data_IF_296694079855
#
_entry.id   IF_296694079855
#
_cell.length_a   1.000
_cell.length_b   1.000
_cell.length_c   1.000
_cell.angle_alpha   90.00
_cell.angle_beta   90.00
_cell.angle_gamma   90.00
#
_symmetry.space_group_name_H-M   'P 1'
#
loop_
_entity.id
_entity.type
_entity.pdbx_description
1 polymer ?
#
# COMPACT_ATOMS: atom_id res chain seq x y z
N UNK A 1 9.19 -0.55 -29.08
CA UNK A 1 7.52 -1.01 -28.50
C UNK A 1 6.72 -1.13 -29.65
N UNK A 2 5.95 -2.00 -30.07
CA UNK A 2 5.07 -2.11 -30.73
C UNK A 2 3.59 -1.24 -30.56
N UNK A 3 2.94 -0.67 -31.75
CA UNK A 3 2.45 0.56 -31.74
C UNK A 3 1.32 0.18 -31.02
N UNK A 4 0.52 -1.20 -30.83
CA UNK A 4 -0.17 -2.05 -29.93
C UNK A 4 -0.11 -2.19 -28.09
N UNK A 5 1.29 -1.72 -27.65
CA UNK A 5 1.32 -1.98 -26.34
C UNK A 5 0.85 -0.54 -25.55
N UNK A 6 1.02 0.55 -26.22
CA UNK A 6 0.43 1.65 -25.46
C UNK A 6 -0.80 1.52 -24.26
N UNK A 7 -2.07 1.31 -25.43
CA UNK A 7 -3.37 1.27 -24.45
C UNK A 7 -3.15 0.20 -23.52
N UNK A 8 -2.27 -0.74 -23.88
CA UNK A 8 -2.21 -2.03 -22.65
C UNK A 8 -1.82 -1.34 -21.47
N UNK A 9 -0.59 -0.61 -21.61
CA UNK A 9 0.54 0.09 -20.42
C UNK A 9 -0.83 0.87 -20.07
N UNK A 10 -1.05 1.75 -20.78
CA UNK A 10 -2.02 2.50 -19.91
C UNK A 10 -3.10 2.44 -18.90
N UNK A 11 -3.75 1.47 -19.48
CA UNK A 11 -4.66 0.54 -18.83
C UNK A 11 -3.94 -0.23 -17.73
N UNK A 12 -3.03 -0.79 -17.47
CA UNK A 12 -2.45 -1.23 -16.23
C UNK A 12 -2.17 -0.77 -15.75
N UNK A 13 -1.25 0.81 -15.93
CA UNK A 13 -1.00 2.06 -14.86
C UNK A 13 -2.21 2.63 -14.20
N UNK A 14 -3.57 2.10 -14.64
CA UNK A 14 -4.79 2.71 -13.82
C UNK A 14 -4.76 1.82 -12.53
N UNK A 15 -4.67 -0.20 -12.87
CA UNK A 15 -4.66 -0.55 -11.53
C UNK A 15 -4.39 -0.52 -10.44
N UNK A 16 -2.63 0.24 -10.30
CA UNK A 16 -1.81 0.31 -8.93
C UNK A 16 -2.83 2.01 -8.82
N UNK A 17 -3.10 2.81 -9.41
CA UNK A 17 -3.88 3.79 -9.16
C UNK A 17 -5.20 3.72 -8.12
N UNK A 18 -6.10 2.99 -8.84
CA UNK A 18 -7.06 2.68 -8.34
C UNK A 18 -7.06 1.97 -7.04
N UNK A 19 -6.40 0.71 -6.85
CA UNK A 19 -6.13 0.20 -5.62
C UNK A 19 -5.84 1.18 -4.66
N UNK A 20 -4.60 1.76 -4.12
CA UNK A 20 -4.57 2.91 -3.11
C UNK A 20 -5.60 3.95 -3.26
N UNK A 21 -6.88 4.79 -4.09
CA UNK A 21 -7.59 4.94 -4.24
C UNK A 21 -8.92 4.06 -2.67
N UNK A 22 -8.45 2.85 -2.91
CA UNK A 22 -9.77 2.16 -1.59
C UNK A 22 -9.38 2.39 -0.20
N UNK A 23 -8.61 2.67 0.36
CA UNK A 23 -8.11 3.11 1.39
C UNK A 23 -7.76 4.76 2.20
N UNK A 24 -6.73 5.56 1.12
CA UNK A 24 -6.23 6.48 1.47
C UNK A 24 -7.28 7.83 0.81
N UNK A 25 -8.43 7.61 0.22
CA UNK A 25 -9.58 8.54 -0.49
C UNK A 25 -10.29 8.32 1.06
N UNK A 26 -10.07 7.45 2.08
CA UNK A 26 -11.11 7.68 3.25
C UNK A 26 -10.38 8.38 4.29
N UNK A 27 -8.93 8.59 4.41
CA UNK A 27 -8.44 8.81 5.64
C UNK A 27 -9.32 10.57 6.04
N UNK A 28 -8.78 11.25 5.26
CA UNK A 28 -9.78 12.94 5.54
C UNK A 28 -10.75 12.41 5.59
N UNK A 29 -12.17 11.67 5.50
CA UNK A 29 -13.25 11.78 5.64
C UNK A 29 -13.36 10.78 6.72
N UNK A 30 -12.39 10.20 7.45
CA UNK A 30 -13.17 9.00 8.49
C UNK A 30 -13.61 10.04 9.59
N UNK A 31 -13.01 11.47 10.30
CA UNK A 31 -13.90 11.82 11.44
C UNK A 31 -14.91 12.70 10.90
N UNK A 32 -15.86 12.54 9.33
CA UNK A 32 -16.95 12.68 8.91
C UNK A 32 -17.66 11.65 9.49
N UNK A 33 -17.18 9.79 9.12
CA UNK A 33 -17.83 8.77 8.69
C UNK A 33 -18.00 8.41 10.22
N UNK A 34 -16.98 8.84 11.56
CA UNK A 34 -17.73 8.83 12.75
C UNK A 34 -18.74 9.63 13.94
N UNK A 35 -18.68 11.34 13.09
CA UNK A 35 -20.14 11.90 13.10
C UNK A 35 -21.31 11.48 12.79
N UNK A 36 -21.43 10.75 11.85
CA UNK A 36 -22.71 10.51 10.48
C UNK A 36 -22.93 9.03 11.00
N UNK A 37 -22.18 8.14 11.56
CA UNK A 37 -22.60 6.57 11.82
C UNK A 37 -22.66 6.80 13.69
N UNK A 38 -22.13 7.40 14.33
CA UNK A 38 -22.26 7.35 15.75
C UNK A 38 -20.73 6.05 16.55
N UNK A 39 -20.08 6.43 15.56
CA UNK A 39 -19.04 5.19 15.45
C UNK A 39 -17.79 6.19 16.04
N UNK A 40 -16.60 5.23 17.31
CA UNK A 40 -15.33 6.21 17.85
C UNK A 40 -14.31 5.62 16.74
N UNK A 41 -12.90 6.47 16.98
CA UNK A 41 -11.85 6.79 16.61
C UNK A 41 -11.64 5.60 15.91
N UNK A 42 -11.54 4.54 16.82
CA UNK A 42 -10.96 2.95 16.87
C UNK A 42 -11.71 1.84 15.88
N UNK A 43 -13.04 2.33 15.64
CA UNK A 43 -14.51 1.70 15.31
C UNK A 43 -14.15 1.90 13.82
N UNK A 44 -13.99 3.39 13.37
CA UNK A 44 -13.92 3.87 11.69
C UNK A 44 -12.25 3.56 11.20
N UNK A 45 -11.51 3.45 12.19
CA UNK A 45 -10.09 2.60 11.64
C UNK A 45 -10.44 1.41 11.21
N UNK A 46 -11.82 0.59 11.61
CA UNK A 46 -12.13 -0.76 10.95
C UNK A 46 -11.97 -0.39 9.82
N UNK A 47 -12.87 0.46 9.38
CA UNK A 47 -12.73 0.23 7.93
C UNK A 47 -11.90 0.44 7.02
N UNK A 48 -10.53 0.45 7.35
CA UNK A 48 -9.15 0.35 6.54
C UNK A 48 -8.49 -1.04 6.73
N UNK A 49 -8.87 -1.67 8.43
CA UNK A 49 -8.22 -2.72 8.35
C UNK A 49 -9.31 -3.88 7.79
N UNK A 50 -10.96 -4.20 7.90
CA UNK A 50 -11.28 -5.00 7.08
C UNK A 50 -11.43 -5.31 5.72
N UNK A 51 -10.69 -4.10 4.91
CA UNK A 51 -10.14 -4.12 3.74
C UNK A 51 -8.82 -4.91 3.71
N UNK A 52 -7.71 -4.05 4.30
CA UNK A 52 -6.76 -5.09 4.14
C UNK A 52 -6.17 -6.10 4.34
N UNK A 53 -7.05 -6.39 5.70
CA UNK A 53 -6.21 -7.98 5.52
C UNK A 53 -7.28 -9.37 5.24
N UNK A 54 -8.28 -9.06 4.16
CA UNK A 54 -8.65 -9.58 3.12
C UNK A 54 -8.02 -9.29 1.97
N UNK A 55 -7.67 -8.56 1.25
CA UNK A 55 -6.61 -8.07 0.99
C UNK A 55 -5.11 -8.79 0.92
N UNK A 56 -4.30 -8.46 1.78
CA UNK A 56 -3.32 -9.34 2.13
C UNK A 56 -3.44 -10.85 2.23
N UNK A 57 -4.45 -11.49 2.48
CA UNK A 57 -4.25 -12.82 2.54
C UNK A 57 -4.89 -13.14 1.22
N UNK A 58 -5.59 -12.82 0.12
CA UNK A 58 -5.91 -13.00 -0.92
C UNK A 58 -4.52 -12.79 -2.02
N UNK A 59 -3.31 -11.64 -1.90
CA UNK A 59 -2.82 -11.65 -2.68
C UNK A 59 -1.87 -12.82 -3.31
N UNK A 60 -1.35 -13.72 -2.12
CA UNK A 60 -0.06 -14.61 -2.55
C UNK A 60 -1.00 -16.14 -3.14
N UNK A 61 -2.35 -15.70 -3.08
CA UNK A 61 -3.51 -16.69 -2.99
C UNK A 61 -3.82 -16.37 -5.06
N UNK A 62 -4.01 -15.18 -5.02
CA UNK A 62 -4.48 -14.40 -6.28
C UNK A 62 -2.86 -14.83 -7.20
N UNK A 63 -1.79 -14.52 -6.82
CA UNK A 63 -0.23 -14.70 -7.41
C UNK A 63 -0.30 -16.32 -8.17
N UNK A 64 -0.48 -17.37 -7.28
CA UNK A 64 -0.07 -18.58 -7.27
C UNK A 64 -1.24 -19.00 -8.63
N UNK A 65 -2.76 -18.32 -8.32
CA UNK A 65 -3.39 -18.80 -9.25
C UNK A 65 -3.46 -18.52 -10.91
N UNK A 66 -3.43 -17.19 -10.94
CA UNK A 66 -2.93 -16.48 -11.93
C UNK A 66 -1.75 -16.88 -12.82
N UNK A 67 -0.48 -17.50 -12.36
CA UNK A 67 0.74 -18.36 -12.89
C UNK A 67 0.16 -19.31 -13.90
N UNK A 68 -1.52 -19.79 -13.18
CA UNK A 68 -1.62 -21.24 -13.80
C UNK A 68 -3.12 -20.65 -15.20
N UNK A 69 -3.64 -20.07 -14.27
CA UNK A 69 -5.20 -19.37 -15.48
C UNK A 69 -5.09 -18.39 -15.83
N UNK A 70 -4.15 -17.74 -16.20
CA UNK A 70 -3.78 -16.56 -16.52
C UNK A 70 -4.00 -15.06 -15.08
N UNK A 71 -3.53 -14.57 -15.80
CA UNK A 71 -3.14 -12.87 -14.89
C UNK A 71 -4.64 -12.04 -15.02
N UNK A 72 -4.62 -12.02 -16.10
CA UNK A 72 -5.54 -11.50 -16.70
C UNK A 72 -6.79 -11.73 -16.40
N UNK A 73 -7.14 -13.60 -16.38
CA UNK A 73 -8.65 -14.21 -15.78
C UNK A 73 -8.84 -14.33 -14.03
N UNK A 74 -7.71 -13.65 -13.57
CA UNK A 74 -7.83 -13.70 -12.33
C UNK A 74 -8.07 -11.55 -11.71
N UNK A 75 -7.29 -10.82 -12.68
CA UNK A 75 -7.08 -9.52 -12.38
C UNK A 75 -9.17 -9.09 -12.78
N UNK A 76 -9.51 -9.49 -13.71
CA UNK A 76 -10.98 -8.83 -14.18
C UNK A 76 -11.87 -9.14 -13.19
N UNK A 77 -12.05 -10.93 -12.43
CA UNK A 77 -12.79 -10.56 -11.74
C UNK A 77 -12.46 -10.14 -10.87
N UNK A 78 -10.99 -9.96 -10.27
CA UNK A 78 -10.81 -8.88 -8.39
C UNK A 78 -11.24 -7.55 -8.82
N UNK A 79 -10.84 -6.94 -9.95
CA UNK A 79 -12.16 -5.81 -10.39
C UNK A 79 -13.17 -5.55 -9.87
N UNK A 80 -14.00 -6.11 -10.58
CA UNK A 80 -14.98 -6.65 -10.23
C UNK A 80 -15.92 -6.40 -8.96
N UNK A 81 -14.76 -7.46 -7.73
CA UNK A 81 -15.69 -7.21 -6.77
C UNK A 81 -15.11 -5.90 -5.80
N UNK A 82 -14.04 -5.78 -6.31
CA UNK A 82 -13.26 -4.43 -5.75
C UNK A 82 -14.62 -3.38 -5.86
N UNK A 83 -14.70 -2.90 -7.08
CA UNK A 83 -16.00 -2.27 -7.64
C UNK A 83 -17.06 -2.26 -7.34
N UNK A 84 -17.60 -3.74 -7.22
CA UNK A 84 -18.81 -4.02 -6.50
C UNK A 84 -18.81 -4.02 -5.21
N UNK A 85 -17.79 -4.01 -4.28
CA UNK A 85 -17.44 -3.99 -2.67
C UNK A 85 -17.76 -2.28 -2.54
N UNK A 86 -17.03 -1.61 -3.78
CA UNK A 86 -17.23 -0.40 -3.10
C UNK A 86 -18.76 0.44 -3.56
N UNK A 87 -19.68 -0.01 -4.55
CA UNK A 87 -20.79 0.47 -4.67
C UNK A 87 -21.99 0.02 -3.78
N UNK A 88 -21.32 -1.53 -3.27
CA UNK A 88 -22.85 -2.11 -2.34
C UNK A 88 -22.43 -1.04 -0.34
N UNK A 89 -20.68 -0.53 -0.16
CA UNK A 89 -20.25 0.65 0.73
C UNK A 89 -21.49 1.58 0.71
N UNK A 90 -20.97 2.11 -0.56
CA UNK A 90 -21.52 3.51 -0.75
C UNK A 90 -23.89 3.35 -0.30
N UNK A 91 -24.09 1.91 -1.52
CA UNK A 91 -25.72 1.61 -1.33
C UNK A 91 -25.99 1.41 0.19
N UNK A 92 -24.98 0.59 1.12
CA UNK A 92 -25.69 0.44 2.21
C UNK A 92 -25.41 1.82 3.24
N UNK A 93 -24.93 2.82 2.85
CA UNK A 93 -24.84 3.93 4.07
C UNK A 93 -25.92 4.57 3.50
N UNK A 94 -26.29 4.81 2.28
CA UNK A 94 -27.86 5.82 2.00
C UNK A 94 -29.30 4.96 2.35
N UNK A 95 -28.59 3.20 2.48
CA UNK A 95 -30.33 2.90 2.68
C UNK A 95 -30.21 2.43 4.48
N UNK A 96 -29.22 2.86 5.17
CA UNK A 96 -29.16 2.08 6.02
C UNK A 96 -28.72 2.95 7.11
N UNK A 97 -28.56 4.84 6.72
CA UNK A 97 -28.12 5.84 7.02
C UNK A 97 -26.86 5.21 8.49
N UNK A 98 -28.07 5.83 9.89
CA UNK A 98 -27.03 5.79 11.00
C UNK A 98 -26.52 4.42 11.33
N UNK A 99 -27.45 3.35 10.74
CA UNK A 99 -27.16 2.10 11.07
C UNK A 99 -26.31 1.50 10.17
N UNK A 100 -25.43 2.14 9.28
CA UNK A 100 -25.01 1.67 7.89
C UNK A 100 -23.97 0.89 8.49
N UNK A 101 -22.74 1.71 9.53
CA UNK A 101 -21.63 0.59 9.96
C UNK A 101 -21.21 -0.61 9.69
N UNK A 102 -22.23 -1.99 10.51
CA UNK A 102 -21.56 -3.37 10.00
C UNK A 102 -21.68 -3.92 8.81
N UNK A 103 -22.79 -2.85 7.63
CA UNK A 103 -22.94 -3.34 6.53
C UNK A 103 -21.52 -2.87 5.56
N UNK A 104 -21.38 -1.67 6.23
CA UNK A 104 -20.58 -1.28 5.63
C UNK A 104 -18.89 -1.75 5.68
N UNK A 105 -18.82 -2.71 6.67
CA UNK A 105 -18.02 -3.50 7.14
C UNK A 105 -17.98 -4.61 6.07
N UNK A 106 -18.91 -5.46 5.86
CA UNK A 106 -19.28 -6.33 5.23
C UNK A 106 -19.12 -5.81 3.79
N UNK A 107 -19.30 -4.83 3.32
CA UNK A 107 -19.32 -4.58 1.93
C UNK A 107 -17.80 -3.88 1.81
N UNK A 108 -17.07 -3.70 2.63
CA UNK A 108 -15.21 -3.48 2.53
C UNK A 108 -14.56 -4.60 2.66
N UNK A 109 -15.04 -5.93 3.08
CA UNK A 109 -14.35 -7.20 3.10
C UNK A 109 -14.66 -7.51 2.01
N UNK A 110 -15.94 -8.03 0.95
CA UNK A 110 -15.71 -7.86 -0.39
C UNK A 110 -15.09 -7.26 -1.12
N UNK A 111 -14.54 -5.97 -0.86
CA UNK A 111 -13.86 -4.85 -1.56
C UNK A 111 -12.42 -5.42 -1.18
N UNK A 112 -11.75 -5.51 0.16
CA UNK A 112 -10.59 -6.33 0.17
C UNK A 112 -10.12 -7.79 -0.70
N UNK A 113 -10.75 -8.68 -0.52
CA UNK A 113 -11.33 -9.46 -1.69
C UNK A 113 -10.80 -9.34 -2.59
N UNK A 114 -11.56 -8.35 -3.69
CA UNK A 114 -11.07 -7.97 -4.66
C UNK A 114 -9.45 -7.41 -5.09
N UNK A 115 -9.47 -6.41 -3.86
CA UNK A 115 -8.10 -5.58 -3.86
C UNK A 115 -7.10 -6.42 -4.04
N UNK A 116 -6.78 -7.46 -3.28
CA UNK A 116 -5.71 -8.97 -3.53
C UNK A 116 -5.48 -9.30 -4.65
N UNK A 117 -6.48 -9.11 -5.71
CA UNK A 117 -6.08 -9.81 -7.27
C UNK A 117 -5.95 -8.35 -8.02
N UNK A 118 -5.16 -7.27 -7.62
CA UNK A 118 -5.27 -6.27 -9.14
C UNK A 118 -3.70 -5.71 -9.05
N UNK A 119 -2.99 -5.10 -8.14
CA UNK A 119 -1.68 -4.26 -8.32
C UNK A 119 -0.84 -5.61 -8.49
N UNK A 120 -0.90 -6.34 -7.74
CA UNK A 120 0.29 -7.27 -7.73
C UNK A 120 0.37 -8.24 -9.31
N UNK A 121 -0.81 -8.11 -9.21
CA UNK A 121 -0.87 -8.92 -10.78
C UNK A 121 -1.10 -8.15 -11.78
N UNK A 122 -1.03 -6.90 -12.04
CA UNK A 122 -0.78 -5.78 -12.81
C UNK A 122 0.66 -5.47 -13.21
N UNK A 123 1.45 -5.41 -12.01
CA UNK A 123 2.38 -5.60 -12.11
C UNK A 123 3.41 -7.01 -12.54
N UNK A 124 3.46 -8.37 -12.85
CA UNK A 124 3.33 -9.35 -12.71
C UNK A 124 3.40 -9.31 -14.52
N UNK A 125 2.10 -9.02 -15.02
CA UNK A 125 1.22 -9.00 -16.28
C UNK A 125 2.28 -8.01 -17.15
N UNK A 126 2.32 -6.46 -16.18
CA UNK A 126 3.22 -6.37 -17.23
C UNK A 126 4.82 -6.42 -17.22
N UNK A 127 4.96 -7.09 -16.19
CA UNK A 127 6.55 -7.79 -16.71
C UNK A 127 6.50 -8.91 -17.45
N UNK A 128 5.76 -9.59 -17.78
CA UNK A 128 5.69 -10.73 -18.70
C UNK A 128 4.95 -10.15 -20.03
N UNK A 129 4.41 -9.32 -20.19
CA UNK A 129 3.85 -8.47 -21.44
C UNK A 129 5.42 -8.06 -22.27
N UNK A 130 6.33 -7.44 -21.40
CA UNK A 130 7.43 -6.67 -22.21
C UNK A 130 8.80 -7.43 -21.48
N UNK A 131 9.22 -7.75 -22.74
CA UNK A 131 10.56 -8.96 -22.46
C UNK A 131 11.51 -8.26 -22.44
N UNK A 132 11.64 -6.22 -22.74
CA UNK A 132 12.88 -5.72 -23.39
C UNK A 132 13.43 -5.18 -22.46
N UNK A 133 14.98 -3.99 -23.04
CA UNK A 133 15.16 -3.36 -21.76
C UNK A 133 13.87 -2.19 -21.44
N UNK A 134 12.96 -2.16 -21.94
CA UNK A 134 11.67 -1.60 -21.64
C UNK A 134 11.01 -1.96 -20.44
N UNK A 135 10.99 -3.33 -20.35
CA UNK A 135 10.31 -3.47 -18.74
C UNK A 135 10.48 -2.68 -17.66
N UNK A 136 11.87 -2.47 -17.42
CA UNK A 136 12.19 -1.47 -16.09
C UNK A 136 11.36 -0.27 -16.07
N UNK A 137 11.47 0.47 -17.62
CA UNK A 137 10.44 1.80 -17.22
C UNK A 137 9.45 1.53 -17.54
N UNK A 138 8.93 0.32 -17.88
CA UNK A 138 6.98 0.28 -17.49
C UNK A 138 6.88 -0.04 -16.15
N UNK A 139 7.48 -0.98 -15.68
CA UNK A 139 6.95 -1.13 -14.28
C UNK A 139 7.45 0.36 -13.63
N UNK A 140 8.74 1.05 -13.54
CA UNK A 140 8.61 2.09 -13.10
C UNK A 140 7.25 3.46 -13.29
N UNK A 141 6.70 3.31 -14.32
CA UNK A 141 5.30 4.16 -14.83
C UNK A 141 4.29 3.11 -13.73
N UNK A 142 4.45 2.19 -13.86
CA UNK A 142 3.38 1.87 -13.13
C UNK A 142 3.31 1.89 -11.59
N UNK A 143 4.98 1.84 -10.84
CA UNK A 143 5.20 2.16 -9.69
C UNK A 143 4.92 4.06 -9.58
N UNK A 144 5.01 4.52 -10.60
CA UNK A 144 4.67 6.57 -11.00
C UNK A 144 2.75 6.41 -10.21
N UNK A 145 2.41 5.44 -11.07
CA UNK A 145 0.68 6.22 -11.39
C UNK A 145 0.42 5.37 -9.68
N UNK A 146 1.23 4.28 -8.69
CA UNK A 146 0.84 3.84 -7.30
C UNK A 146 0.94 5.39 -6.40
N UNK A 147 2.38 5.60 -6.77
CA UNK A 147 2.54 6.85 -5.70
C UNK A 147 1.59 8.25 -6.59
N UNK A 148 1.22 8.53 -7.80
CA UNK A 148 0.57 9.55 -7.69
C UNK A 148 -1.09 9.28 -6.83
N UNK A 149 -1.26 7.81 -7.34
CA UNK A 149 -2.99 8.03 -6.46
C UNK A 149 -2.64 8.30 -5.26
N UNK A 150 -1.77 8.01 -4.38
CA UNK A 150 -1.41 8.01 -3.26
C UNK A 150 -1.48 9.67 -2.76
N UNK A 151 -0.88 10.05 -3.56
CA UNK A 151 -0.85 11.80 -3.67
C UNK A 151 -2.21 12.18 -3.59
N UNK A 152 -2.42 12.41 -4.80
CA UNK A 152 -4.05 12.08 -5.52
C UNK A 152 -4.95 11.96 -3.95
N UNK A 153 -5.28 10.69 -3.96
CA UNK A 153 -6.23 9.99 -2.89
C UNK A 153 -6.84 10.87 -1.67
N UNK A 154 -6.32 11.65 -0.83
CA UNK A 154 -6.58 12.25 0.18
C UNK A 154 -7.59 13.67 -0.38
N UNK A 155 -6.46 14.27 -1.30
CA UNK A 155 -7.52 15.30 -2.35
C UNK A 155 -8.65 15.10 -2.48
N UNK A 156 -8.75 14.02 -3.98
CA UNK A 156 -9.71 13.69 -4.29
C UNK A 156 -11.10 12.92 -3.11
N UNK A 157 -10.57 12.48 -2.31
CA UNK A 157 -11.07 12.29 -1.33
C UNK A 157 -12.11 13.40 -0.58
N UNK A 158 -10.93 14.01 0.05
CA UNK A 158 -12.33 15.32 0.27
C UNK A 158 -12.88 15.75 -0.68
N UNK A 159 -12.21 16.35 -2.01
CA UNK A 159 -12.98 17.04 -2.42
C UNK A 159 -14.68 16.25 -3.29
N UNK A 160 -14.67 14.94 -2.99
CA UNK A 160 -15.86 14.48 -3.60
C UNK A 160 -16.70 13.83 -2.35
N UNK A 161 -16.25 13.99 -0.58
CA UNK A 161 -16.72 13.89 0.50
C UNK A 161 -16.76 15.44 0.45
N UNK A 162 -17.11 16.06 -0.22
CA UNK A 162 -17.92 17.79 0.10
C UNK A 162 -19.46 17.46 -0.49
N UNK A 163 -19.52 16.40 -1.38
CA UNK A 163 -21.15 15.61 -1.89
C UNK A 163 -21.99 15.36 -0.70
N UNK A 164 -21.03 14.02 -0.53
CA UNK A 164 -21.53 13.52 0.30
C UNK A 164 -20.39 12.61 0.72
N UNK A 165 -20.61 12.49 2.27
CA UNK A 165 -19.26 11.18 3.26
C UNK A 165 -19.35 9.73 2.86
N UNK A 166 -20.57 9.69 2.04
CA UNK A 166 -20.29 7.92 1.26
C UNK A 166 -19.84 8.16 -0.04
N UNK A 167 -19.61 9.37 -0.92
CA UNK A 167 -19.54 9.41 -2.05
C UNK A 167 -18.23 8.79 -2.45
N UNK A 168 -17.01 8.71 -1.76
CA UNK A 168 -15.71 8.35 -2.13
C UNK A 168 -15.85 6.65 -2.51
N UNK A 169 -17.17 5.91 -1.47
CA UNK A 169 -17.27 4.73 -1.82
C UNK A 169 -17.64 4.08 -3.37
N UNK A 170 -18.78 4.98 -3.93
CA UNK A 170 -19.31 4.84 -5.32
C UNK A 170 -18.01 4.82 -6.62
N UNK A 171 -16.85 6.12 -6.20
CA UNK A 171 -16.20 6.29 -7.04
C UNK A 171 -15.52 4.57 -7.13
N UNK A 172 -14.91 4.25 -6.17
CA UNK A 172 -14.44 3.06 -6.48
C UNK A 172 -15.27 2.04 -7.16
N UNK A 173 -16.56 2.09 -7.39
CA UNK A 173 -17.20 1.02 -8.30
C UNK A 173 -17.19 1.79 -9.31
N UNK A 174 -17.36 2.93 -9.99
CA UNK A 174 -17.61 3.74 -11.06
C UNK A 174 -15.88 3.40 -11.80
N UNK A 175 -15.03 3.19 -11.51
CA UNK A 175 -13.33 3.49 -11.79
C UNK A 175 -13.11 2.18 -11.88
N UNK A 176 -13.40 0.91 -10.99
CA UNK A 176 -12.94 -0.23 -11.08
C UNK A 176 -13.32 -1.14 -12.03
N UNK A 177 -15.02 -0.95 -12.01
CA UNK A 177 -15.52 -2.24 -13.00
C UNK A 177 -15.56 -1.69 -14.55
N UNK A 178 -15.24 -0.03 -14.84
CA UNK A 178 -14.85 0.14 -16.34
C UNK A 178 -13.33 -0.09 -16.60
N UNK A 179 -12.43 0.06 -15.78
CA UNK A 179 -11.20 -0.76 -16.00
C UNK A 179 -11.12 -2.33 -15.49
N UNK A 180 -11.54 -2.71 -15.13
CA UNK A 180 -11.52 -4.00 -15.35
C UNK A 180 -12.05 -4.82 -16.72
N UNK A 181 -13.63 -4.17 -17.08
CA UNK A 181 -13.55 -4.23 -18.81
C UNK A 181 -12.48 -3.60 -19.53
N UNK A 182 -12.37 -3.00 -19.01
CA UNK A 182 -10.84 -2.28 -20.41
C UNK A 182 -9.44 -3.33 -20.30
N UNK A 183 -9.21 -3.91 -18.98
CA UNK A 183 -8.53 -5.03 -18.96
C UNK A 183 -8.72 -6.21 -19.81
N UNK A 184 -10.54 -6.46 -19.78
CA UNK A 184 -10.52 -7.76 -19.95
C UNK A 184 -10.50 -8.01 -21.95
N UNK A 185 -10.46 -6.46 -22.07
CA UNK A 185 -10.96 -6.45 -23.82
C UNK A 185 -9.90 -5.69 -24.55
N UNK A 186 -8.98 -4.98 -23.78
CA UNK A 186 -7.76 -4.39 -24.31
C UNK A 186 -6.53 -5.48 -24.17
N UNK A 187 -6.03 -5.85 -22.88
CA UNK A 187 -4.78 -6.41 -22.98
C UNK A 187 -5.03 -7.81 -23.61
N UNK A 188 -4.30 -8.11 -24.14
CA UNK A 188 -3.66 -9.63 -24.76
C UNK A 188 -2.73 -10.53 -23.81
N UNK A 189 -3.08 -11.45 -23.50
CA UNK A 189 -2.08 -12.84 -22.06
C UNK A 189 -1.93 -13.94 -23.44
N UNK A 190 -1.42 -14.50 -23.28
CA UNK A 190 -0.21 -15.67 -23.77
C UNK A 190 -0.18 -16.55 -22.49
N UNK A 191 -1.14 -17.25 -22.62
CA UNK A 191 -1.37 -18.21 -21.19
C UNK A 191 -0.77 -19.26 -21.64
N UNK A 192 -0.51 -19.79 -22.73
CA UNK A 192 0.59 -21.05 -23.43
C UNK A 192 1.84 -20.63 -22.62
N UNK A 193 2.46 -19.09 -23.03
CA UNK A 193 3.72 -19.48 -22.57
C UNK A 193 3.94 -19.54 -21.06
N UNK A 194 2.70 -18.67 -20.18
CA UNK A 194 2.89 -18.94 -19.03
C UNK A 194 3.01 -20.37 -18.07
N UNK A 195 1.96 -21.62 -19.10
CA UNK A 195 1.48 -22.50 -18.29
C UNK A 195 3.06 -23.46 -18.18
N UNK A 196 4.09 -23.32 -19.39
CA UNK A 196 5.17 -23.70 -19.44
C UNK A 196 6.10 -23.42 -18.35
N UNK A 197 5.89 -22.89 -17.60
CA UNK A 197 6.80 -21.70 -16.52
C UNK A 197 6.62 -22.52 -14.93
N UNK A 198 4.94 -22.78 -15.30
CA UNK A 198 4.66 -23.16 -13.90
C UNK A 198 5.01 -24.38 -13.09
N UNK A 199 5.40 -24.15 -12.13
CA UNK A 199 5.90 -25.16 -11.12
C UNK A 199 5.03 -25.78 -10.00
N UNK A 200 5.49 -27.15 -9.89
CA UNK A 200 4.52 -27.36 -8.79
C UNK A 200 4.14 -26.98 -7.08
N UNK A 201 2.90 -26.97 -7.01
CA UNK A 201 2.71 -26.43 -5.37
C UNK A 201 3.85 -26.47 -4.66
N UNK A 202 4.51 -27.72 -4.24
CA UNK A 202 5.31 -28.23 -3.43
C UNK A 202 6.77 -28.24 -3.58
N UNK A 203 6.80 -27.59 -5.14
CA UNK A 203 8.26 -27.20 -5.00
C UNK A 203 7.97 -25.86 -4.90
N UNK A 204 6.93 -25.23 -5.30
CA UNK A 204 6.94 -23.34 -4.72
C UNK A 204 7.50 -23.46 -3.49
N UNK A 205 6.51 -24.14 -2.30
CA UNK A 205 6.32 -23.97 -1.02
C UNK A 205 7.73 -24.09 -0.69
N UNK A 206 8.57 -25.69 -1.55
CA UNK A 206 10.04 -25.70 -1.02
C UNK A 206 10.82 -24.66 -1.27
N UNK A 207 10.65 -24.41 -2.56
CA UNK A 207 11.97 -23.10 -2.92
C UNK A 207 12.17 -21.83 -1.82
N UNK A 208 10.94 -21.96 -1.56
CA UNK A 208 10.54 -21.07 -0.55
C UNK A 208 11.09 -20.50 1.12
N UNK A 209 10.70 -21.96 1.33
CA UNK A 209 10.76 -22.43 2.92
C UNK A 209 12.89 -22.60 2.41
N UNK A 210 13.63 -22.41 1.24
CA UNK A 210 15.04 -22.78 1.54
C UNK A 210 15.44 -21.23 1.14
N UNK A 211 14.74 -20.19 0.61
CA UNK A 211 15.16 -18.70 1.01
C UNK A 211 15.08 -18.70 2.34
N UNK A 212 13.77 -18.84 2.98
CA UNK A 212 13.84 -18.53 4.65
C UNK A 212 14.75 -18.70 5.39
N UNK A 213 15.73 -20.30 4.92
CA UNK A 213 16.30 -20.84 5.53
C UNK A 213 17.91 -20.46 5.51
N UNK A 214 17.84 -19.31 4.18
CA UNK A 214 19.39 -18.76 3.94
C UNK A 214 19.48 -17.62 4.57
N UNK A 215 18.17 -17.05 4.23
CA UNK A 215 18.01 -15.49 4.39
C UNK A 215 17.12 -14.74 4.94
N UNK A 216 16.71 -15.97 5.94
CA UNK A 216 15.36 -15.70 7.03
C UNK A 216 15.12 -14.47 7.72
N UNK A 217 16.53 -14.39 8.60
CA UNK A 217 16.54 -13.34 9.52
C UNK A 217 16.36 -11.90 8.65
N UNK A 218 17.50 -11.83 7.84
CA UNK A 218 17.20 -10.43 6.72
C UNK A 218 16.09 -9.87 6.57
N UNK A 219 15.03 -11.29 5.67
CA UNK A 219 14.31 -11.05 4.87
C UNK A 219 12.69 -10.72 6.10
N UNK A 220 12.65 -12.05 7.18
CA UNK A 220 11.79 -10.77 8.31
C UNK A 220 12.27 -9.43 8.52
N UNK A 221 13.15 -9.04 9.03
CA UNK A 221 13.61 -7.78 9.08
C UNK A 221 12.95 -7.12 8.39
N UNK A 222 13.39 -7.09 7.11
CA UNK A 222 12.95 -6.33 5.97
C UNK A 222 11.29 -6.29 6.13
N UNK A 223 10.66 -7.53 6.08
CA UNK A 223 9.38 -7.33 6.12
C UNK A 223 8.45 -7.15 7.08
N UNK A 224 9.31 -7.31 8.28
CA UNK A 224 9.03 -6.28 9.58
C UNK A 224 9.05 -4.39 9.46
N UNK A 225 9.96 -4.01 8.92
CA UNK A 225 10.23 -2.70 8.70
C UNK A 225 9.33 -2.18 7.47
N UNK A 226 9.17 -2.98 6.28
CA UNK A 226 7.62 -2.61 5.65
C UNK A 226 6.31 -2.03 6.27
N UNK A 227 5.88 -3.57 7.27
CA UNK A 227 5.17 -3.24 7.88
C UNK A 227 5.00 -1.93 8.68
N UNK A 228 5.75 -1.94 9.34
CA UNK A 228 6.08 -0.56 10.18
C UNK A 228 6.06 0.59 9.71
N UNK A 229 6.67 0.61 8.86
CA UNK A 229 6.11 2.07 7.63
C UNK A 229 5.05 2.22 7.46
N UNK A 230 4.48 1.12 6.89
CA UNK A 230 2.35 1.73 6.75
C UNK A 230 2.10 1.69 7.79
N UNK A 231 2.07 0.94 8.92
CA UNK A 231 1.67 0.77 10.22
C UNK A 231 2.13 2.30 10.76
N UNK A 232 2.80 2.64 10.57
CA UNK A 232 3.12 3.70 11.18
C UNK A 232 2.65 5.31 10.59
N UNK A 233 2.58 4.92 9.06
CA UNK A 233 1.58 6.38 7.99
C UNK A 233 0.39 6.11 8.32
N UNK A 234 -0.29 4.85 7.92
CA UNK A 234 -1.73 5.09 8.13
C UNK A 234 -2.60 5.21 9.53
N UNK A 235 -1.40 4.52 10.73
CA UNK A 235 -2.13 5.21 12.04
C UNK A 235 -1.87 6.89 12.10
N UNK A 236 -0.84 7.20 11.88
CA UNK A 236 -0.43 8.47 12.12
C UNK A 236 -1.45 9.37 11.52
N UNK A 237 -1.51 9.06 9.88
CA UNK A 237 -2.56 10.04 9.12
C UNK A 237 -3.89 9.87 9.49
N UNK A 238 -4.51 8.80 9.87
CA UNK A 238 -5.51 8.53 10.41
C UNK A 238 -5.75 9.44 11.47
N UNK A 239 -5.22 9.26 12.82
CA UNK A 239 -5.42 10.09 13.61
C UNK A 239 -4.83 11.36 13.57
N UNK A 240 -4.31 11.59 12.90
CA UNK A 240 -3.60 13.15 12.43
C UNK A 240 -5.06 14.00 11.94
N UNK A 241 -5.73 13.00 11.02
CA UNK A 241 -6.98 13.68 10.19
C UNK A 241 -8.17 14.23 11.33
N UNK A 242 -8.26 12.80 12.52
CA UNK A 242 -9.25 13.21 13.72
C UNK A 242 -8.57 14.66 14.71
N UNK A 243 -7.55 14.61 15.12
CA UNK A 243 -6.55 15.82 15.56
C UNK A 243 -7.34 17.24 14.52
N UNK A 244 -7.22 17.00 13.49
CA UNK A 244 -7.13 18.35 12.40
C UNK A 244 -9.12 18.85 12.68
N UNK A 245 -9.73 17.89 12.75
CA UNK A 245 -11.21 18.30 12.96
C UNK A 245 -11.61 18.50 14.59
N UNK A 246 -11.25 17.29 15.38
CA UNK A 246 -11.62 18.00 17.01
C UNK A 246 -11.12 19.27 17.84
N UNK A 247 -9.16 19.40 17.06
CA UNK A 247 -8.64 20.26 18.01
C UNK A 247 -8.89 21.69 16.99
N UNK A 248 -8.43 21.26 15.73
CA UNK A 248 -8.24 22.85 14.83
C UNK A 248 -9.80 23.03 14.32
N UNK A 249 -10.59 22.40 14.12
CA UNK A 249 -12.12 22.79 13.86
C UNK A 249 -11.64 22.45 11.94
N UNK A 250 -10.70 22.41 11.35
CA UNK A 250 -10.60 22.34 9.84
C UNK A 250 -11.76 21.41 9.25
N UNK A 251 -12.10 21.77 8.15
CA UNK A 251 -13.27 21.72 7.46
C UNK A 251 -12.49 20.25 6.39
N UNK A 252 -13.34 19.75 5.51
CA UNK A 252 -12.77 17.95 5.19
C UNK A 252 -11.94 18.23 4.17
N UNK A 253 -11.93 19.68 3.27
CA UNK A 253 -11.59 20.09 2.13
C UNK A 253 -10.10 20.56 2.77
N UNK A 254 -9.80 21.40 3.12
CA UNK A 254 -8.42 21.42 3.43
C UNK A 254 -7.36 20.66 4.66
N UNK A 255 -8.83 19.51 5.16
CA UNK A 255 -8.00 18.30 5.78
C UNK A 255 -7.34 17.58 4.95
N UNK A 256 -7.74 17.17 4.00
CA UNK A 256 -7.51 16.42 2.55
C UNK A 256 -5.79 17.27 2.06
N UNK A 257 -5.66 18.35 2.00
CA UNK A 257 -4.49 19.36 1.72
C UNK A 257 -3.81 19.16 2.46
N UNK A 258 -3.95 18.90 3.85
CA UNK A 258 -3.16 19.00 4.82
C UNK A 258 -2.30 17.91 5.00
N UNK A 259 -3.24 16.62 4.67
CA UNK A 259 -2.61 15.46 5.15
C UNK A 259 -2.20 14.66 3.34
N UNK A 260 -2.51 15.76 2.88
CA UNK A 260 -1.66 15.82 1.67
C UNK A 260 -0.02 16.14 1.41
N UNK A 261 0.75 16.61 2.54
CA UNK A 261 1.58 17.58 2.55
C UNK A 261 2.59 16.36 3.07
N UNK A 262 2.14 14.83 3.71
CA UNK A 262 3.57 14.28 4.40
C UNK A 262 3.24 13.27 3.23
N UNK A 263 2.02 12.80 2.51
CA UNK A 263 2.30 11.96 1.35
C UNK A 263 2.98 12.30 0.12
N UNK A 264 2.94 13.41 -0.26
CA UNK A 264 3.54 14.39 -1.17
C UNK A 264 5.37 13.83 -1.18
N UNK A 265 5.52 14.26 0.17
CA UNK A 265 6.45 14.42 0.73
C UNK A 265 7.49 12.88 0.90
N UNK A 266 7.00 11.68 1.00
CA UNK A 266 6.88 10.32 0.88
C UNK A 266 6.70 9.96 -0.75
N UNK A 267 6.22 10.81 -1.46
CA UNK A 267 6.23 10.06 -2.72
C UNK A 267 7.32 10.99 -3.56
N UNK A 268 7.67 11.87 -3.50
CA UNK A 268 8.80 12.90 -3.46
C UNK A 268 9.99 12.17 -2.96
N UNK A 269 10.15 11.75 -2.12
CA UNK A 269 11.37 11.18 -1.56
C UNK A 269 11.87 9.64 -1.91
N UNK A 270 10.45 9.09 -2.37
CA UNK A 270 10.36 7.87 -3.13
C UNK A 270 10.98 7.62 -4.34
N UNK A 271 10.22 8.77 -5.18
CA UNK A 271 11.13 9.06 -6.64
C UNK A 271 12.14 8.97 -6.50
N UNK A 272 12.96 10.40 -5.83
CA UNK A 272 13.96 10.37 -5.84
C UNK A 272 15.00 9.61 -5.51
N UNK A 273 14.72 8.31 -4.52
CA UNK A 273 15.53 7.38 -3.91
C UNK A 273 15.86 6.05 -4.83
N UNK A 274 14.92 6.34 -5.45
CA UNK A 274 14.54 4.99 -6.37
C UNK A 274 15.07 5.56 -7.73
N UNK A 275 15.47 6.38 -8.25
CA UNK A 275 16.46 6.99 -9.22
C UNK A 275 17.44 7.31 -8.81
N UNK A 276 17.49 7.44 -7.51
CA UNK A 276 19.41 7.13 -7.57
C UNK A 276 19.98 5.78 -6.87
N UNK A 277 18.88 5.25 -6.44
CA UNK A 277 19.31 3.36 -6.02
C UNK A 277 19.62 2.96 -7.40
N UNK A 278 18.90 3.47 -8.69
CA UNK A 278 19.73 2.83 -10.28
C UNK A 278 20.68 2.73 -10.53
N UNK A 279 21.82 3.61 -9.71
CA UNK A 279 23.33 4.01 -9.80
C UNK A 279 24.26 3.58 -9.17
N UNK A 280 23.68 3.56 -7.88
CA UNK A 280 24.63 2.76 -6.84
C UNK A 280 23.69 1.68 -5.71
N UNK A 281 23.22 1.07 -6.18
CA UNK A 281 21.78 0.24 -5.41
C UNK A 281 22.23 -0.72 -4.24
N UNK A 282 23.07 -1.21 -4.04
CA UNK A 282 24.20 -2.04 -2.14
C UNK A 282 24.21 -1.11 -1.34
N UNK A 283 24.89 0.17 -1.45
CA UNK A 283 25.17 0.97 -1.13
C UNK A 283 24.00 2.23 0.16
N UNK A 284 23.11 2.44 -1.14
CA UNK A 284 22.45 3.34 -0.82
C UNK A 284 21.09 3.01 -0.05
N UNK A 285 21.10 1.72 -0.74
CA UNK A 285 19.59 0.71 0.20
C UNK A 285 19.67 0.42 1.37
N UNK A 286 20.64 -0.04 1.59
CA UNK A 286 20.94 -0.19 3.24
C UNK A 286 20.47 1.16 4.06
N UNK A 287 21.66 2.52 3.75
CA UNK A 287 21.56 3.50 4.10
C UNK A 287 20.16 4.33 4.16
N UNK A 288 19.35 4.33 3.17
CA UNK A 288 18.36 5.24 2.98
C UNK A 288 16.75 3.57 3.86
N UNK A 289 17.26 2.68 3.82
CA UNK A 289 16.09 2.21 4.91
C UNK A 289 16.37 2.08 6.39
N UNK A 290 17.62 2.38 6.91
CA UNK A 290 17.97 2.23 8.31
C UNK A 290 17.82 4.12 8.33
N UNK A 291 17.98 4.74 7.92
CA UNK A 291 17.53 6.28 8.40
C UNK A 291 16.22 6.71 8.14
N UNK A 292 15.95 5.77 6.81
CA UNK A 292 14.05 5.96 7.13
C UNK A 292 13.34 5.76 8.74
N UNK A 293 13.88 4.56 8.47
CA UNK A 293 13.63 4.09 9.66
C UNK A 293 13.18 4.56 11.64
N UNK A 294 14.78 5.50 11.22
CA UNK A 294 14.66 6.83 12.63
C UNK A 294 13.95 7.52 12.41
N UNK A 295 13.63 7.90 10.79
CA UNK A 295 12.86 9.21 10.62
C UNK A 295 11.57 8.89 11.41
N UNK A 296 11.06 7.90 10.72
CA UNK A 296 9.46 7.19 10.90
C UNK A 296 9.41 7.30 12.87
N UNK A 297 10.28 6.51 13.56
CA UNK A 297 10.83 6.96 15.11
C UNK A 297 10.83 8.59 15.42
N UNK A 298 11.65 9.64 14.69
CA UNK A 298 11.89 10.78 14.77
C UNK A 298 10.44 11.18 14.87
N UNK A 299 9.62 11.00 13.43
CA UNK A 299 8.33 11.29 13.15
C UNK A 299 7.28 11.24 13.90
N UNK A 300 7.18 10.20 14.79
CA UNK A 300 6.57 9.75 15.76
C UNK A 300 6.51 10.37 17.27
N UNK A 301 7.63 10.77 17.90
CA UNK A 301 8.58 11.36 18.92
C UNK A 301 7.90 13.05 18.93
N UNK A 302 8.45 13.26 17.47
CA UNK A 302 7.81 15.01 17.09
C UNK A 302 6.74 15.29 17.23
N UNK A 303 5.63 14.47 16.80
CA UNK A 303 4.26 14.54 16.99
C UNK A 303 3.30 14.39 18.22
N UNK A 304 4.29 14.05 19.35
CA UNK A 304 3.99 14.13 20.62
C UNK A 304 3.53 15.28 21.72
N UNK A 305 5.12 16.48 21.13
CA UNK A 305 5.24 17.74 22.03
C UNK A 305 4.13 18.53 21.41
N UNK A 306 4.00 18.45 20.10
CA UNK A 306 3.62 19.40 19.01
C UNK A 306 2.24 19.65 19.49
N UNK A 307 1.39 20.85 20.02
CA UNK A 307 -0.14 21.76 19.98
C UNK A 307 0.01 22.21 18.49
N UNK A 308 0.27 22.53 18.03
CA UNK A 308 0.34 23.67 16.51
C UNK A 308 0.06 23.28 15.33
N UNK A 309 -0.62 23.55 14.85
CA UNK A 309 -0.87 22.88 13.34
C UNK A 309 0.48 22.47 12.70
N UNK A 310 1.24 23.36 12.59
CA UNK A 310 2.58 23.56 11.72
C UNK A 310 3.27 22.49 12.21
N UNK A 311 3.58 22.32 13.63
CA UNK A 311 4.22 21.51 14.16
C UNK A 311 4.09 19.87 13.78
N UNK A 312 2.89 19.80 13.70
CA UNK A 312 2.17 18.33 13.66
C UNK A 312 2.39 18.28 12.15
N UNK A 313 2.19 18.73 11.47
CA UNK A 313 2.20 18.88 10.53
C UNK A 313 4.04 18.39 9.90
N UNK A 314 4.80 19.25 10.57
CA UNK A 314 6.49 18.79 10.47
C UNK A 314 5.91 17.77 10.55
N UNK A 315 6.28 17.22 11.81
CA UNK A 315 6.69 15.77 12.66
C UNK A 315 5.60 14.72 11.34
N UNK A 316 4.66 15.09 11.05
CA UNK A 316 3.83 13.66 10.36
C UNK A 316 4.72 14.02 8.76
N UNK A 317 5.03 15.13 8.29
CA UNK A 317 6.31 15.14 6.86
C UNK A 317 7.38 14.40 7.29
N UNK A 318 8.27 14.65 8.34
CA UNK A 318 8.72 13.70 8.70
C UNK A 318 8.88 12.26 8.38
N UNK A 319 7.85 11.82 9.35
CA UNK A 319 7.32 10.17 9.36
C UNK A 319 6.96 9.88 7.59
N UNK A 320 6.45 11.06 6.69
CA UNK A 320 6.56 10.66 5.19
C UNK A 320 7.67 10.69 4.58
N UNK A 321 8.97 11.39 5.30
CA UNK A 321 10.12 11.37 4.38
C UNK A 321 10.99 9.96 4.67
N UNK A 322 10.60 9.36 5.85
CA UNK A 322 10.79 8.02 7.05
C UNK A 322 10.44 7.19 5.73
N UNK A 323 9.03 6.91 5.32
CA UNK A 323 8.45 6.04 4.61
C UNK A 323 8.54 6.16 3.29
N UNK A 324 9.01 7.66 2.88
CA UNK A 324 9.56 7.17 1.51
C UNK A 324 10.98 7.10 0.79
N UNK A 325 11.46 6.79 2.10
CA UNK A 325 12.79 6.17 1.94
C UNK A 325 12.96 4.73 2.26
N UNK A 326 12.10 4.06 3.24
CA UNK A 326 12.38 2.85 3.38
C UNK A 326 11.71 1.67 2.57
N UNK A 327 10.22 2.22 2.11
CA UNK A 327 9.41 1.26 1.00
C UNK A 327 10.57 1.31 -0.23
N UNK A 328 10.62 1.96 -1.17
CA UNK A 328 11.34 1.53 -2.30
C UNK A 328 12.74 0.52 -2.09
N UNK A 329 13.57 0.92 -0.87
CA UNK A 329 14.25 0.28 -0.39
C UNK A 329 14.02 -1.42 -0.50
N UNK A 330 12.95 -1.06 0.39
CA UNK A 330 12.76 -2.69 0.60
C UNK A 330 11.69 -3.13 -0.38
N UNK A 331 11.49 -2.73 -1.03
CA UNK A 331 11.01 -3.22 -2.69
C UNK A 331 12.04 -3.48 -3.51
N UNK A 332 13.39 -3.07 -3.49
CA UNK A 332 14.21 -3.44 -4.09
C UNK A 332 15.36 -4.25 -3.47
N UNK A 333 15.34 -4.43 -2.11
CA UNK A 333 15.98 -5.22 -1.99
C UNK A 333 14.97 -6.47 -2.20
N UNK A 334 14.11 -7.16 -1.68
CA UNK A 334 12.99 -7.55 -1.53
C UNK A 334 12.76 -8.64 -3.10
N UNK A 335 12.53 -7.89 -4.05
CA UNK A 335 12.74 -8.26 -5.73
C UNK A 335 14.17 -8.46 -5.67
N UNK A 336 15.00 -7.84 -5.77
CA UNK A 336 16.06 -8.74 -5.95
C UNK A 336 17.08 -9.42 -5.16
N UNK A 337 16.18 -10.12 -4.18
CA UNK A 337 16.59 -11.33 -3.14
C UNK A 337 16.28 -12.38 -3.52
N UNK A 338 15.54 -13.01 -4.03
CA UNK A 338 14.91 -14.44 -5.29
C UNK A 338 15.49 -14.49 -6.83
N UNK A 339 15.71 -15.35 -6.84
CA UNK A 339 15.85 -15.69 -8.57
C UNK A 339 14.39 -15.53 -9.52
N UNK A 340 14.51 -15.19 -10.60
CA UNK A 340 13.48 -14.71 -11.32
C UNK A 340 12.02 -16.09 -11.42
N UNK A 341 11.78 -16.95 -10.86
CA UNK A 341 11.06 -17.82 -10.60
C UNK A 341 10.67 -17.66 -9.40
N UNK A 342 10.99 -17.47 -8.80
CA UNK A 342 10.94 -17.06 -6.64
C UNK A 342 10.36 -15.57 -6.22
N UNK A 343 10.81 -15.06 -7.37
CA UNK A 343 10.57 -13.05 -7.23
C UNK A 343 8.89 -12.74 -6.68
N UNK A 344 7.84 -13.62 -7.53
CA UNK A 344 6.96 -13.13 -7.54
C UNK A 344 5.96 -13.68 -6.19
N UNK A 345 6.60 -14.71 -5.61
CA UNK A 345 5.91 -15.19 -4.45
C UNK A 345 6.48 -14.24 -3.39
N UNK A 346 8.07 -14.23 -3.20
CA UNK A 346 8.61 -13.21 -2.08
C UNK A 346 7.88 -11.99 -2.13
N UNK A 347 8.07 -10.99 -3.38
CA UNK A 347 7.22 -10.21 -3.52
C UNK A 347 5.61 -10.31 -3.11
N UNK A 348 5.03 -11.23 -3.67
CA UNK A 348 3.51 -11.37 -2.81
C UNK A 348 3.17 -11.36 -1.31
N UNK A 349 4.24 -12.05 -0.62
CA UNK A 349 4.31 -12.04 0.68
C UNK A 349 4.63 -11.11 1.21
N UNK A 350 5.42 -10.11 1.07
CA UNK A 350 5.30 -8.51 1.68
C UNK A 350 4.86 -7.91 0.93
N UNK A 351 4.60 -7.94 -0.23
CA UNK A 351 2.89 -7.22 -0.23
C UNK A 351 1.74 -7.57 0.92
N UNK A 352 1.60 -8.66 1.79
CA UNK A 352 0.85 -9.32 2.59
C UNK A 352 1.02 -8.70 3.94
N UNK A 353 2.46 -8.46 4.29
CA UNK A 353 3.18 -7.96 5.42
C UNK A 353 2.48 -6.55 5.56
N UNK A 354 2.82 -6.08 4.33
CA UNK A 354 2.63 -4.46 4.10
C UNK A 354 0.91 -3.61 4.24
N UNK A 355 0.13 -4.72 4.03
CA UNK A 355 -1.22 -4.51 3.88
C UNK A 355 -1.90 -5.17 5.29
N UNK A 356 -1.23 -5.92 6.42
CA UNK A 356 -1.64 -6.25 7.46
C UNK A 356 -0.75 -4.62 8.32
N UNK A 357 0.85 -4.02 8.29
CA UNK A 357 0.81 -2.94 8.76
C UNK A 357 -0.74 -1.85 8.59
N UNK A 358 -1.06 -1.73 7.31
CA UNK A 358 -2.07 -0.77 6.42
C UNK A 358 -3.26 -0.88 7.55
N UNK A 359 -3.50 -2.27 7.74
CA UNK A 359 -4.99 -2.82 8.70
C UNK A 359 -4.71 -2.80 10.04
N UNK A 360 -3.53 -2.71 10.43
CA UNK A 360 -3.50 -2.67 12.20
C UNK A 360 -3.22 -1.12 12.92
N UNK A 361 -2.74 -0.51 12.19
CA UNK A 361 -2.27 1.24 12.33
C UNK A 361 -3.61 2.00 12.49
N UNK A 362 -4.63 2.15 12.06
CA UNK A 362 -5.47 2.91 12.34
C UNK A 362 -6.22 2.61 13.70
N UNK A 363 -6.44 1.71 13.62
CA UNK A 363 -7.38 1.38 14.84
C UNK A 363 -6.62 1.31 16.48
N UNK A 364 -5.36 1.12 16.33
CA UNK A 364 -3.96 1.29 17.07
C UNK A 364 -4.15 2.52 17.68
N UNK A 365 -3.96 3.04 16.59
CA UNK A 365 -3.57 4.81 16.68
C UNK A 365 -5.16 5.78 17.07
N UNK A 366 -5.82 5.31 16.98
CA UNK A 366 -7.28 5.59 17.46
C UNK A 366 -7.38 4.85 18.74
N UNK A 367 -6.85 4.22 19.39
CA UNK A 367 -6.50 4.02 21.04
C UNK A 367 -6.08 5.32 21.91
N UNK A 368 -5.01 6.01 20.87
CA UNK A 368 -4.50 6.74 21.82
C UNK A 368 -5.74 8.38 22.17
N UNK A 369 -6.80 8.28 21.88
CA UNK A 369 -7.61 9.21 21.52
C UNK A 369 -8.32 8.84 23.07
N UNK A 370 -8.48 7.40 24.08
CA UNK A 370 -8.93 6.65 24.74
C UNK A 370 -7.92 6.76 25.93
N UNK A 371 -6.62 6.38 25.88
CA UNK A 371 -5.58 5.97 26.83
C UNK A 371 -4.57 7.50 26.69
N UNK A 372 -4.28 7.79 25.87
CA UNK A 372 -3.37 9.27 26.21
C UNK A 372 -2.01 8.93 24.61
N UNK A 373 -1.50 10.10 24.16
CA UNK A 373 -0.92 9.67 22.53
C UNK A 373 0.21 9.29 23.26
N UNK A 374 1.12 9.74 24.23
CA UNK A 374 2.68 8.84 24.17
C UNK A 374 3.05 7.78 24.46
N UNK A 375 1.81 6.77 25.06
CA UNK A 375 2.61 5.50 24.94
C UNK A 375 2.51 5.05 23.13
N UNK A 376 1.24 4.77 22.98
CA UNK A 376 1.68 4.12 21.64
C UNK A 376 2.48 5.01 20.78
N UNK A 377 2.98 6.60 20.33
CA UNK A 377 3.99 7.03 19.57
C UNK A 377 5.00 6.57 19.74
N UNK A 378 5.58 6.64 21.23
CA UNK A 378 6.91 6.15 21.93
C UNK A 378 6.97 4.50 21.60
N UNK A 379 5.96 3.65 22.23
CA UNK A 379 6.21 2.23 21.83
C UNK A 379 6.13 2.10 20.29
N UNK A 380 5.63 2.51 19.24
CA UNK A 380 6.03 2.37 17.97
C UNK A 380 7.35 3.18 17.38
N UNK A 381 7.57 3.94 18.02
CA UNK A 381 8.90 5.30 17.81
C UNK A 381 10.15 4.08 18.51
N UNK A 382 10.22 3.51 19.62
CA UNK A 382 11.17 2.21 19.94
C UNK A 382 11.30 0.94 18.93
N UNK A 383 10.12 0.78 18.69
CA UNK A 383 10.07 -0.78 17.44
C UNK A 383 10.25 -0.35 16.12
N UNK A 384 10.42 1.17 15.94
CA UNK A 384 10.80 1.42 14.62
C UNK A 384 12.50 1.60 15.07
N UNK A 385 12.89 2.17 15.86
CA UNK A 385 14.19 2.29 15.80
C UNK A 385 14.87 0.90 16.23
N UNK A 386 14.45 -0.19 17.04
CA UNK A 386 15.20 -1.15 17.10
C UNK A 386 15.03 -2.64 15.95
N UNK A 387 13.99 -1.98 14.82
CA UNK A 387 13.99 -2.50 13.22
C UNK A 387 15.14 -1.67 12.61
N UNK A 388 15.49 -0.51 12.57
CA UNK A 388 16.51 0.40 12.34
C UNK A 388 17.92 -0.25 12.49
N UNK A 389 17.91 -0.54 13.65
CA UNK A 389 19.13 -1.47 14.26
C UNK A 389 19.29 -2.76 13.93
N UNK A 390 18.44 -3.45 13.99
CA UNK A 390 18.14 -4.76 13.53
C UNK A 390 18.58 -4.82 11.79
N UNK A 391 18.21 -3.68 10.88
CA UNK A 391 18.64 -3.85 9.56
C UNK A 391 19.41 -3.28 9.49
N UNK A 392 20.32 -2.35 11.04
CA UNK A 392 21.74 -1.92 10.20
C UNK A 392 22.46 -3.07 10.66
N UNK A 393 22.31 -4.34 11.66
CA UNK A 393 23.42 -5.39 11.82
C UNK A 393 23.01 -6.75 11.11
N UNK A 394 21.22 -6.73 10.97
CA UNK A 394 21.08 -8.33 10.41
C UNK A 394 21.18 -7.94 8.90
N UNK A 395 21.17 -7.05 8.18
CA UNK A 395 20.93 -6.90 6.59
C UNK A 395 22.23 -6.33 5.68
N UNK A 396 22.35 -7.49 4.87
CA UNK A 396 23.56 -6.90 4.19
C UNK A 396 23.27 -7.18 3.22
N UNK A 397 22.74 -5.99 1.70
CA UNK A 397 22.31 -6.26 0.94
C UNK A 397 23.45 -7.13 -0.55
N UNK A 398 24.96 -7.08 -0.01
CA UNK A 398 25.38 -7.44 -0.83
C UNK A 398 25.33 -9.60 -0.97
N UNK A 399 25.08 -9.27 0.49
CA UNK A 399 24.70 -11.09 0.81
C UNK A 399 24.11 -11.71 0.49
N UNK A 400 22.64 -10.68 0.73
CA UNK A 400 21.20 -10.82 0.07
C UNK A 400 21.07 -10.83 -2.08
N UNK A 401 21.50 -10.28 -1.92
CA UNK A 401 21.20 -10.03 -3.64
C UNK A 401 22.42 -10.46 -4.11
N UNK A 402 21.81 -10.98 -5.28
CA UNK A 402 22.95 -12.11 -6.47
C UNK A 402 23.81 -10.96 -6.79
N UNK A 403 25.24 -11.34 -6.98
CA UNK A 403 26.40 -10.83 -7.78
C UNK A 403 25.87 -10.50 -9.32
N UNK A 404 25.12 -10.92 -9.89
CA UNK A 404 24.59 -10.84 -11.36
C UNK A 404 24.10 -9.69 -10.82
N UNK A 405 23.27 -8.89 -10.33
CA UNK A 405 22.02 -8.00 -10.39
C UNK A 405 22.92 -6.48 -9.66
N UNK A 406 24.28 -6.81 -9.00
CA UNK A 406 24.75 -6.05 -8.13
C UNK A 406 25.69 -4.77 -8.99
N UNK A 407 25.56 -5.27 -10.08
CA UNK A 407 26.69 -4.54 -11.38
C UNK A 407 25.77 -3.20 -12.19
#
# INVERSE_FOLDING_TARGET
MKKNLYPTIAILCLVPFIMVLGNSMLIPVLPKIQEELHVGLVQVGFLITVFSIPAGIVIPFAGMLSDRIGRKKIMFPALLIYGIGGLLAGLFAILFKEKAFPWIIGARIIQGIGAGGTYQLGMALAGDLIQSNERSKVLGLLEAFNGLGKVVSPLAGAAIALISWYMPFFVYGVLAIPIGFLVLWVVSEDVKKLKQQVQPIPKYFGDLAKIFKSKGLALATAFLSGLLALFALFGLLSFFSDVLEKQFKISIFPRGLILGIPVLIMALTAYILGTVMQKQMTRILKWAAVIGLFMLAAGLILFCPFKNLWGLTIAASILGLGTGAVLPSLNTLITSSAPKTERGLVTCLYGTVRFFGVAIGPPLFGLAEKISKPPIFFTTAGICILAGVLFLFLVDPKKIIPKEIQS
#
